data_IF_579750383355
#
_entry.id   IF_579750383355
#
_cell.length_a   1.000
_cell.length_b   1.000
_cell.length_c   1.000
_cell.angle_alpha   90.00
_cell.angle_beta   90.00
_cell.angle_gamma   90.00
#
_symmetry.space_group_name_H-M   'P 1'
#
loop_
_entity.id
_entity.type
_entity.pdbx_description
1 polymer ?
#
# COMPACT_ATOMS: atom_id res chain seq x y z
N UNK A 1 1.60 -11.51 -12.34
CA UNK A 1 1.82 -11.03 -13.71
C UNK A 1 3.31 -11.10 -14.83
N UNK A 2 3.26 -11.25 -16.09
CA UNK A 2 4.35 -11.52 -16.70
C UNK A 2 4.93 -10.45 -17.59
N UNK A 3 6.06 -10.14 -18.16
CA UNK A 3 6.64 -9.31 -19.06
C UNK A 3 7.80 -10.02 -20.00
N UNK A 4 7.04 -10.22 -21.42
CA UNK A 4 8.07 -10.96 -22.24
C UNK A 4 9.48 -9.52 -22.64
N UNK A 5 11.03 -10.29 -22.72
CA UNK A 5 12.04 -9.88 -22.94
C UNK A 5 12.75 -10.89 -23.62
N UNK A 6 12.98 -10.24 -24.96
CA UNK A 6 14.08 -11.69 -26.07
C UNK A 6 12.67 -13.02 -25.64
N UNK A 7 13.45 -13.47 -25.60
CA UNK A 7 13.08 -14.80 -25.67
C UNK A 7 12.26 -15.57 -24.51
N UNK A 8 12.29 -14.67 -23.55
CA UNK A 8 11.85 -15.40 -22.18
C UNK A 8 10.89 -14.17 -21.48
N UNK A 9 10.05 -15.18 -20.76
CA UNK A 9 8.66 -14.53 -19.86
C UNK A 9 9.90 -14.44 -18.17
N UNK A 10 9.46 -13.27 -17.55
CA UNK A 10 10.11 -12.72 -16.70
C UNK A 10 8.88 -12.15 -16.05
N UNK A 11 8.54 -13.26 -14.01
CA UNK A 11 8.02 -12.57 -13.04
C UNK A 11 7.62 -10.89 -13.05
N UNK A 12 6.75 -10.18 -12.83
CA UNK A 12 6.43 -8.93 -12.70
C UNK A 12 5.36 -8.86 -11.44
N UNK A 13 6.34 -7.70 -10.48
CA UNK A 13 5.30 -7.53 -9.27
C UNK A 13 4.89 -6.11 -10.15
N UNK A 14 3.77 -5.42 -9.42
CA UNK A 14 3.16 -4.36 -10.28
C UNK A 14 3.31 -2.67 -9.16
N UNK A 15 3.85 -2.03 -9.04
CA UNK A 15 3.96 -1.00 -8.43
C UNK A 15 2.89 -0.84 -7.08
N UNK A 16 1.45 -0.90 -7.43
CA UNK A 16 0.45 -0.84 -6.72
C UNK A 16 0.59 -2.19 -6.14
N UNK A 17 0.78 -3.30 -6.58
CA UNK A 17 0.74 -4.25 -4.98
C UNK A 17 1.84 -4.20 -3.97
N UNK A 18 3.42 -3.52 -4.89
CA UNK A 18 4.46 -3.44 -3.55
C UNK A 18 3.87 -1.74 -2.94
N UNK A 19 2.99 -0.71 -3.68
CA UNK A 19 2.84 0.14 -2.73
C UNK A 19 1.86 -0.28 -1.68
N UNK A 20 0.65 -1.34 -1.76
CA UNK A 20 0.06 -2.22 -0.78
C UNK A 20 0.89 -2.94 0.16
N UNK A 21 1.82 -3.56 -0.16
CA UNK A 21 2.45 -4.39 0.90
C UNK A 21 3.62 -3.76 1.99
N UNK A 22 3.92 -1.86 1.10
CA UNK A 22 4.61 -1.03 2.03
C UNK A 22 3.46 -0.13 2.88
N UNK A 23 2.07 -0.05 2.60
CA UNK A 23 1.49 0.52 3.41
C UNK A 23 1.22 -0.68 4.77
N UNK A 24 0.73 -2.03 4.33
CA UNK A 24 0.51 -2.95 4.98
C UNK A 24 1.86 -2.68 6.46
N UNK A 25 3.00 -2.50 5.88
CA UNK A 25 4.31 -2.69 7.14
C UNK A 25 4.51 -1.27 7.81
N UNK A 26 4.08 -0.29 6.99
CA UNK A 26 4.33 1.00 7.63
C UNK A 26 3.16 1.03 8.84
N UNK A 27 2.05 0.89 8.36
CA UNK A 27 0.89 0.15 9.49
C UNK A 27 1.32 -0.30 10.56
N UNK A 28 2.03 -1.29 10.36
CA UNK A 28 2.44 -2.42 11.56
C UNK A 28 3.56 -1.49 12.39
N UNK A 29 4.23 -0.35 11.89
CA UNK A 29 4.94 0.45 12.66
C UNK A 29 4.42 1.39 13.51
N UNK A 30 2.75 1.03 13.09
CA UNK A 30 1.78 2.52 13.51
C UNK A 30 1.63 3.88 12.86
N UNK A 31 3.02 4.19 11.62
CA UNK A 31 2.03 4.85 10.98
C UNK A 31 0.51 5.41 10.63
N UNK A 32 -0.19 6.09 10.94
CA UNK A 32 -1.19 6.24 10.18
C UNK A 32 -1.64 6.49 8.16
N UNK A 33 -2.13 5.56 8.18
CA UNK A 33 -2.61 5.09 6.88
C UNK A 33 -4.04 5.13 6.47
N UNK A 34 -4.23 6.02 5.40
CA UNK A 34 -5.82 6.04 5.20
C UNK A 34 -6.35 5.11 4.39
N UNK A 35 -5.66 4.31 3.43
CA UNK A 35 -6.08 3.46 2.90
C UNK A 35 -6.13 2.09 3.26
N UNK A 36 -7.27 0.82 3.34
CA UNK A 36 -7.72 -0.03 3.98
C UNK A 36 -7.81 -1.26 2.91
N UNK A 37 -7.48 -2.10 2.93
CA UNK A 37 -8.12 -3.34 1.83
C UNK A 37 -9.06 -3.75 2.82
N UNK A 38 -10.42 -3.54 1.86
CA UNK A 38 -11.45 -4.58 2.30
C UNK A 38 -11.57 -5.76 1.29
N UNK A 39 -11.55 -6.63 2.58
CA UNK A 39 -12.02 -8.51 1.59
C UNK A 39 -13.67 -8.39 1.36
N UNK A 40 -14.04 -7.66 0.70
CA UNK A 40 -15.26 -8.01 0.44
C UNK A 40 -15.35 -9.21 -0.29
N UNK A 41 -16.24 -10.03 -0.31
CA UNK A 41 -16.41 -11.49 -1.02
C UNK A 41 -16.59 -11.31 -2.57
N UNK A 42 -16.63 -10.28 -2.99
CA UNK A 42 -16.82 -10.06 -4.79
C UNK A 42 -16.01 -9.25 -5.34
N UNK A 43 -15.36 -8.25 -4.66
CA UNK A 43 -14.40 -7.21 -4.88
C UNK A 43 -13.07 -6.81 -4.06
N UNK A 44 -11.56 -7.12 -4.23
CA UNK A 44 -10.32 -6.61 -3.24
C UNK A 44 -10.98 -4.97 -4.10
N UNK A 45 -11.42 -4.27 -2.96
CA UNK A 45 -11.54 -3.12 -3.21
C UNK A 45 -10.64 -2.59 -2.06
N UNK A 46 -9.84 -1.26 -2.23
CA UNK A 46 -9.30 -0.16 -1.91
C UNK A 46 -9.67 0.97 -1.26
N UNK A 47 -10.19 1.34 0.09
CA UNK A 47 -11.12 2.21 0.32
C UNK A 47 -10.04 3.42 1.38
N UNK A 48 -10.56 4.49 1.10
CA UNK A 48 -10.24 5.43 2.04
C UNK A 48 -11.34 5.41 3.44
N UNK A 49 -10.14 5.80 4.56
CA UNK A 49 -10.75 5.53 5.65
C UNK A 49 -11.60 7.22 6.21
N UNK A 50 -10.75 8.07 5.53
CA UNK A 50 -11.30 9.52 5.60
C UNK A 50 -10.70 10.04 4.11
N UNK A 51 -11.42 11.55 4.14
CA UNK A 51 -10.46 12.54 2.78
C UNK A 51 -9.02 12.52 2.93
N UNK A 52 -8.34 11.85 1.76
CA UNK A 52 -7.34 11.99 1.70
C UNK A 52 -6.46 13.68 2.45
N UNK A 53 -5.38 13.47 3.32
CA UNK A 53 -4.67 14.53 3.45
C UNK A 53 -3.23 13.93 4.30
N UNK A 54 -2.28 14.70 3.00
CA UNK A 54 -0.68 14.29 3.17
C UNK A 54 -0.22 14.48 4.84
N UNK A 55 -0.68 15.81 5.30
CA UNK A 55 -0.04 16.00 6.77
C UNK A 55 -0.47 14.83 8.53
N UNK A 56 -1.48 14.05 7.82
CA UNK A 56 -2.37 13.77 8.59
C UNK A 56 -1.87 12.08 8.39
N UNK A 57 -1.52 11.04 6.86
CA UNK A 57 -1.22 10.23 6.64
C UNK A 57 -0.50 10.16 5.52
N UNK A 58 0.55 9.01 6.39
CA UNK A 58 1.58 8.31 5.83
C UNK A 58 1.70 8.29 4.27
N UNK A 59 0.81 6.96 3.81
CA UNK A 59 0.37 6.41 2.65
C UNK A 59 0.01 7.60 1.66
N UNK A 60 -0.94 8.45 1.71
CA UNK A 60 -1.60 9.68 1.26
C UNK A 60 -0.14 10.77 0.95
N UNK A 61 0.80 10.80 1.71
CA UNK A 61 2.03 11.41 1.50
C UNK A 61 2.98 10.93 0.56
N UNK A 62 3.15 9.62 1.36
CA UNK A 62 4.26 9.32 0.05
C UNK A 62 4.00 8.63 -1.46
N UNK A 63 2.61 8.26 -1.08
CA UNK A 63 2.10 7.29 -2.37
C UNK A 63 1.30 7.89 -3.18
N UNK A 64 0.57 9.71 -3.10
CA UNK A 64 -0.37 10.02 -3.09
C UNK A 64 -1.44 9.62 -3.68
N UNK A 65 -2.42 10.45 -4.35
CA UNK A 65 -3.50 10.46 -4.65
C UNK A 65 -4.59 10.49 -5.71
N UNK A 66 -5.59 10.40 -6.08
CA UNK A 66 -6.55 11.25 -7.05
C UNK A 66 -7.74 10.69 -6.40
N UNK A 67 -8.39 11.71 -6.31
CA UNK A 67 -9.96 11.70 -6.30
C UNK A 67 -10.67 12.30 -7.71
N UNK A 68 -11.28 11.08 -8.03
CA UNK A 68 -11.77 11.55 -9.13
C UNK A 68 -13.26 12.05 -9.48
N UNK A 69 -14.18 11.47 -8.67
CA UNK A 69 -15.19 11.83 -8.22
C UNK A 69 -15.25 13.23 -7.42
N UNK A 70 -15.02 14.75 -7.75
CA UNK A 70 -15.30 15.92 -6.98
C UNK A 70 -16.80 16.23 -6.24
N UNK A 71 -17.82 15.23 -6.60
CA UNK A 71 -19.23 15.49 -6.14
C UNK A 71 -19.07 14.58 -4.49
N UNK A 72 -18.00 14.14 -4.52
CA UNK A 72 -18.25 13.28 -3.52
C UNK A 72 -17.50 14.09 -2.12
N UNK A 73 -16.47 15.17 -2.31
CA UNK A 73 -16.18 15.73 -1.23
C UNK A 73 -16.73 17.17 -0.96
N UNK A 74 -17.52 17.34 -0.09
CA UNK A 74 -18.45 18.33 1.09
C UNK A 74 -17.55 19.75 0.13
N UNK A 75 -18.39 20.68 -0.50
CA UNK A 75 -17.64 21.72 -0.55
C UNK A 75 -16.97 22.81 0.86
N UNK A 76 -17.58 22.30 2.08
CA UNK A 76 -16.93 22.82 3.27
C UNK A 76 -15.70 22.42 3.70
N UNK A 77 -15.75 21.14 3.27
CA UNK A 77 -13.71 20.08 3.37
C UNK A 77 -12.87 20.80 2.19
N UNK A 78 -13.60 21.63 0.87
CA UNK A 78 -12.59 21.88 -0.22
C UNK A 78 -12.13 23.09 0.77
N UNK A 79 -12.85 23.75 0.82
CA UNK A 79 -12.61 25.51 1.28
C UNK A 79 -11.57 25.20 2.97
N UNK A 80 -12.07 24.80 4.02
CA UNK A 80 -11.32 24.77 5.10
C UNK A 80 -10.00 23.75 4.94
N UNK A 81 -9.94 22.99 4.23
CA UNK A 81 -8.73 22.39 4.41
C UNK A 81 -7.60 22.63 2.87
N UNK A 82 -8.30 23.64 2.34
CA UNK A 82 -7.28 23.42 0.93
C UNK A 82 -7.25 22.63 0.25
N UNK A 83 -8.30 21.75 -0.25
CA UNK A 83 -8.52 19.96 -0.18
C UNK A 83 -7.74 19.82 -1.73
N UNK A 84 -6.71 19.18 -2.37
CA UNK A 84 -6.42 19.12 -3.45
C UNK A 84 -6.86 17.93 -3.79
N UNK A 85 -7.60 17.93 -4.90
CA UNK A 85 -8.07 16.58 -5.44
C UNK A 85 -6.92 15.62 -6.23
N UNK A 86 -5.75 16.50 -6.15
CA UNK A 86 -4.63 15.20 -6.84
C UNK A 86 -2.99 15.81 -5.97
N UNK A 87 -2.78 14.35 -5.90
CA UNK A 87 -0.58 14.66 -5.07
C UNK A 87 -0.29 13.74 -5.81
N UNK A 88 0.80 14.09 -6.10
CA UNK A 88 1.86 13.53 -6.79
C UNK A 88 2.25 12.37 -6.07
N UNK A 89 3.26 11.63 -6.04
CA UNK A 89 3.55 10.30 -5.41
C UNK A 89 5.26 10.79 -5.45
N UNK A 90 5.52 11.11 -3.88
CA UNK A 90 6.99 11.14 -3.23
C UNK A 90 7.38 10.28 -3.84
N UNK A 91 7.36 9.03 -3.48
CA UNK A 91 8.04 7.87 -3.74
C UNK A 91 7.46 6.97 -5.45
N UNK A 92 8.71 7.27 -6.38
CA UNK A 92 8.18 6.83 -7.71
C UNK A 92 8.89 5.34 -7.30
N UNK A 93 7.85 4.44 -8.30
CA UNK A 93 8.14 3.16 -8.33
C UNK A 93 8.21 2.54 -9.64
N UNK A 94 8.80 1.36 -10.11
CA UNK A 94 8.53 0.79 -11.58
C UNK A 94 8.27 -0.85 -11.36
N UNK A 95 7.98 -1.35 -12.38
CA UNK A 95 8.00 -2.59 -12.31
C UNK A 95 9.07 -3.43 -11.08
N UNK A 96 8.73 -4.35 -10.56
CA UNK A 96 9.70 -5.02 -10.34
C UNK A 96 10.12 -6.41 -11.01
N UNK A 97 10.78 -6.59 -11.43
CA UNK A 97 11.16 -7.23 -12.37
C UNK A 97 11.82 -8.98 -11.85
N UNK A 98 11.64 -10.33 -11.57
CA UNK A 98 12.50 -10.94 -11.89
C UNK A 98 13.68 -11.36 -12.16
N UNK A 99 14.75 -12.05 -11.43
CA UNK A 99 15.74 -11.79 -12.00
C UNK A 99 16.08 -13.10 -13.25
N UNK A 100 14.73 -13.90 -12.50
CA UNK A 100 15.29 -15.11 -13.76
C UNK A 100 14.00 -15.29 -14.53
N UNK A 101 14.31 -16.23 -15.62
CA UNK A 101 12.84 -16.48 -16.19
C UNK A 101 12.05 -17.12 -15.67
N UNK A 102 11.20 -16.75 -15.89
CA UNK A 102 9.73 -17.50 -15.51
C UNK A 102 9.63 -18.75 -15.89
N UNK A 103 9.57 -19.80 -14.82
CA UNK A 103 9.54 -21.50 -15.23
C UNK A 103 8.19 -21.71 -14.63
N UNK A 104 7.31 -22.16 -15.27
CA UNK A 104 6.02 -22.63 -14.58
C UNK A 104 6.06 -23.29 -13.60
N UNK A 105 5.50 -22.97 -12.48
CA UNK A 105 5.48 -23.84 -11.15
C UNK A 105 4.01 -23.59 -10.87
N UNK A 106 3.18 -24.67 -9.74
CA UNK A 106 2.05 -24.75 -9.58
C UNK A 106 1.95 -25.08 -8.30
N UNK A 107 0.94 -24.77 -7.61
CA UNK A 107 0.67 -24.74 -6.25
C UNK A 107 -0.80 -25.28 -6.16
N UNK A 108 -1.30 -26.57 -5.63
CA UNK A 108 -2.63 -26.80 -5.59
C UNK A 108 -2.76 -26.12 -4.16
N UNK A 109 -3.71 -25.13 -3.69
CA UNK A 109 -4.28 -25.07 -2.48
C UNK A 109 -5.84 -25.54 -2.48
N UNK A 110 -6.22 -26.13 -1.74
CA UNK A 110 -7.66 -26.33 -1.43
C UNK A 110 -8.12 -25.50 -0.11
N UNK A 111 -9.35 -24.90 -0.43
CA UNK A 111 -10.05 -24.78 0.68
C UNK A 111 -10.21 -25.57 1.50
N UNK A 112 -10.70 -25.17 2.95
CA UNK A 112 -11.16 -26.60 3.59
C UNK A 112 -12.67 -26.83 3.61
N UNK A 113 -13.30 -28.08 3.41
CA UNK A 113 -14.37 -27.95 3.84
C UNK A 113 -15.09 -27.58 4.88
N UNK A 114 -16.36 -26.95 4.85
CA UNK A 114 -16.69 -26.82 5.54
C UNK A 114 -17.27 -27.69 6.52
N UNK A 115 -17.32 -28.42 7.13
CA UNK A 115 -17.70 -29.36 8.13
C UNK A 115 -19.46 -28.60 8.00
N UNK A 116 -20.49 -28.97 7.83
CA UNK A 116 -21.52 -28.37 8.45
C UNK A 116 -21.54 -28.48 10.01
N UNK A 117 -21.49 -27.82 10.76
CA UNK A 117 -21.20 -27.40 12.30
C UNK A 117 -22.04 -26.21 12.14
N UNK A 118 -23.25 -26.30 12.99
CA UNK A 118 -24.53 -25.46 13.80
C UNK A 118 -23.86 -23.81 14.24
N UNK A 119 -22.94 -24.03 14.54
CA UNK A 119 -21.80 -22.74 15.31
C UNK A 119 -21.39 -21.99 14.41
N UNK A 120 -21.13 -22.88 12.89
CA UNK A 120 -20.12 -21.96 12.25
C UNK A 120 -20.59 -21.17 11.50
N UNK A 121 -19.82 -20.22 11.50
CA UNK A 121 -20.83 -19.08 10.20
C UNK A 121 -20.23 -19.34 8.71
N UNK A 122 -19.59 -19.78 8.49
CA UNK A 122 -19.33 -20.96 7.27
C UNK A 122 -20.45 -21.38 6.70
N UNK A 123 -21.67 -21.97 6.88
CA UNK A 123 -22.49 -22.79 6.79
C UNK A 123 -22.81 -23.04 5.59
N UNK A 124 -22.47 -22.24 4.62
CA UNK A 124 -23.18 -22.40 3.35
C UNK A 124 -21.95 -23.11 2.35
N UNK A 125 -20.78 -23.09 2.26
CA UNK A 125 -20.00 -23.47 1.37
C UNK A 125 -19.82 -25.03 0.80
N UNK A 126 -20.61 -25.74 0.14
CA UNK A 126 -21.36 -27.07 -0.22
C UNK A 126 -19.81 -27.78 -0.83
N UNK A 127 -19.07 -27.28 -1.31
CA UNK A 127 -17.63 -27.71 -1.96
C UNK A 127 -16.59 -27.12 -1.44
N UNK A 128 -15.51 -27.36 -1.42
CA UNK A 128 -14.02 -27.21 -1.51
C UNK A 128 -13.46 -26.19 -2.32
N UNK A 129 -12.86 -25.29 -2.69
CA UNK A 129 -12.35 -24.96 -3.94
C UNK A 129 -11.16 -25.32 -4.31
N UNK A 130 -10.81 -26.01 -5.00
CA UNK A 130 -9.33 -26.26 -5.67
C UNK A 130 -8.51 -24.55 -6.12
N UNK A 131 -8.06 -24.29 -5.40
CA UNK A 131 -7.15 -23.14 -6.23
C UNK A 131 -6.04 -23.70 -7.26
N UNK A 132 -5.79 -23.39 -8.06
CA UNK A 132 -4.42 -23.22 -8.98
C UNK A 132 -3.94 -22.34 -9.03
N UNK A 133 -3.03 -22.11 -8.11
CA UNK A 133 -2.08 -20.79 -7.97
C UNK A 133 -0.38 -21.33 -8.77
N UNK A 134 -0.08 -20.15 -9.92
CA UNK A 134 1.10 -20.23 -10.62
C UNK A 134 2.12 -19.20 -9.38
N UNK A 135 3.09 -20.21 -9.46
CA UNK A 135 4.01 -19.44 -8.47
C UNK A 135 5.47 -19.40 -8.68
N UNK A 136 6.46 -18.48 -8.70
CA UNK A 136 7.63 -18.22 -8.80
C UNK A 136 8.32 -17.79 -7.80
N UNK A 137 9.80 -19.10 -7.70
CA UNK A 137 10.87 -18.10 -6.71
C UNK A 137 11.50 -17.70 -7.30
N UNK A 138 11.69 -16.21 -7.08
CA UNK A 138 12.89 -15.95 -7.82
C UNK A 138 13.03 -14.59 -7.05
N UNK A 139 14.52 -13.54 -6.83
CA UNK A 139 14.89 -12.11 -6.45
C UNK A 139 14.19 -11.57 -7.28
N UNK A 140 13.95 -10.16 -6.83
CA UNK A 140 13.43 -9.32 -8.06
C UNK A 140 14.20 -8.27 -7.75
N UNK A 141 14.31 -7.32 -8.40
CA UNK A 141 14.65 -6.09 -9.06
C UNK A 141 13.85 -4.88 -9.07
N UNK A 142 13.49 -3.59 -8.53
CA UNK A 142 12.38 -3.16 -8.99
C UNK A 142 13.42 -1.03 -8.72
N UNK A 143 13.51 -0.49 -9.53
CA UNK A 143 13.86 0.95 -9.40
C UNK A 143 13.11 1.67 -8.63
N UNK A 144 13.59 2.56 -7.68
CA UNK A 144 12.25 3.66 -7.37
C UNK A 144 13.49 5.00 -7.33
N UNK A 145 12.44 5.96 -6.86
CA UNK A 145 13.45 7.43 -6.19
C UNK A 145 12.42 7.84 -5.56
N UNK A 146 12.82 8.87 -4.44
CA UNK A 146 12.33 9.62 -3.53
C UNK A 146 12.46 11.34 -4.02
N UNK A 147 11.66 11.56 -4.46
CA UNK A 147 11.46 13.15 -4.41
C UNK A 147 11.66 14.12 -2.99
N UNK A 148 13.02 13.88 -2.29
CA UNK A 148 13.49 14.75 -1.26
C UNK A 148 12.76 15.94 -1.25
N UNK A 149 12.88 16.85 -2.50
CA UNK A 149 12.11 18.41 -2.77
C UNK A 149 10.77 18.00 -1.74
N UNK A 150 10.12 16.94 -2.52
CA UNK A 150 8.45 16.94 -1.99
C UNK A 150 8.21 16.49 -0.95
N UNK A 151 9.54 15.88 0.05
CA UNK A 151 9.32 15.62 1.14
C UNK A 151 9.08 16.79 2.47
N UNK A 152 9.64 18.05 2.41
CA UNK A 152 9.58 19.08 2.73
C UNK A 152 9.87 19.18 4.56
N UNK A 153 11.38 18.44 4.08
CA UNK A 153 11.89 18.05 5.37
C UNK A 153 12.30 19.26 6.21
N UNK A 154 12.68 20.38 5.89
CA UNK A 154 12.96 21.77 6.60
C UNK A 154 11.69 22.71 7.16
N UNK A 155 10.20 21.94 7.07
CA UNK A 155 9.22 22.74 7.04
C UNK A 155 8.76 22.96 8.44
N UNK A 156 9.59 23.90 9.24
CA UNK A 156 9.04 24.16 10.68
C UNK A 156 8.23 25.11 10.91
N UNK A 157 7.00 25.69 9.91
CA UNK A 157 6.30 26.20 10.24
C UNK A 157 5.07 25.69 10.75
N UNK A 158 4.55 24.47 10.67
CA UNK A 158 3.62 24.13 10.86
C UNK A 158 3.52 22.77 12.25
N UNK A 159 3.00 22.61 12.81
CA UNK A 159 2.82 21.50 13.71
C UNK A 159 2.70 20.69 13.10
N UNK A 160 3.04 19.22 13.32
CA UNK A 160 3.20 17.94 12.80
C UNK A 160 1.25 17.65 13.09
N UNK A 161 0.97 17.03 12.18
CA UNK A 161 -0.75 16.57 12.33
C UNK A 161 -1.00 15.00 12.39
N UNK A 162 -0.11 14.41 11.50
CA UNK A 162 0.47 12.82 11.09
C UNK A 162 0.14 12.07 13.48
N UNK A 163 -0.31 11.03 13.38
CA UNK A 163 -0.40 10.25 14.47
C UNK A 163 0.66 9.89 14.97
N UNK A 164 1.06 9.85 16.09
CA UNK A 164 2.41 8.93 16.64
C UNK A 164 3.12 8.06 16.10
N UNK A 165 4.01 8.00 15.75
CA UNK A 165 4.80 6.42 15.51
C UNK A 165 4.95 5.59 16.99
N UNK A 166 4.65 4.63 17.00
CA UNK A 166 4.43 3.53 18.52
C UNK A 166 5.64 4.42 19.27
N UNK A 167 5.67 4.66 20.85
CA UNK A 167 6.10 4.84 21.56
C UNK A 167 6.98 6.58 21.56
N UNK A 168 6.96 7.53 20.54
CA UNK A 168 7.04 8.72 20.86
C UNK A 168 6.02 9.67 20.86
N UNK A 169 6.55 10.58 21.47
CA UNK A 169 5.68 12.27 21.93
C UNK A 169 5.07 12.27 20.86
N UNK A 170 4.08 13.44 20.25
CA UNK A 170 3.82 14.14 19.03
C UNK A 170 4.59 14.91 18.34
N UNK A 171 4.86 15.36 17.38
CA UNK A 171 5.82 16.09 16.31
C UNK A 171 5.68 17.69 16.56
N UNK A 172 6.66 18.05 17.05
CA UNK A 172 6.55 19.86 17.38
C UNK A 172 6.90 20.19 16.18
N UNK A 173 7.12 19.98 14.47
CA UNK A 173 7.11 20.29 13.40
C UNK A 173 6.25 19.60 12.38
N UNK A 174 6.18 20.12 11.31
CA UNK A 174 5.84 18.94 10.56
C UNK A 174 7.23 18.39 9.68
N UNK A 175 8.25 19.33 9.47
CA UNK A 175 9.72 18.43 9.11
C UNK A 175 9.96 17.43 10.10
N UNK A 176 10.11 17.75 11.02
CA UNK A 176 10.55 16.70 12.34
C UNK A 176 9.88 15.08 12.05
N UNK A 177 8.12 15.42 11.90
CA UNK A 177 7.42 14.35 11.99
C UNK A 177 7.71 13.91 10.37
N UNK A 178 7.92 14.17 8.66
CA UNK A 178 8.38 13.89 7.99
C UNK A 178 9.91 13.38 7.48
N UNK A 179 10.81 13.92 8.56
CA UNK A 179 11.84 13.58 8.80
C UNK A 179 11.74 11.31 9.59
N UNK A 180 10.90 11.79 10.07
CA UNK A 180 10.88 10.32 10.89
C UNK A 180 9.87 9.34 9.94
N UNK A 181 8.92 9.77 8.92
CA UNK A 181 8.32 8.74 7.97
C UNK A 181 9.02 8.12 7.16
N UNK A 182 9.84 9.40 6.90
CA UNK A 182 11.22 8.60 5.28
C UNK A 182 11.97 7.70 6.22
N UNK A 183 12.36 7.65 7.11
CA UNK A 183 12.83 6.88 7.72
C UNK A 183 12.25 5.23 7.75
N UNK A 184 11.00 5.77 8.66
CA UNK A 184 10.51 4.42 8.36
C UNK A 184 9.62 3.75 7.19
N UNK A 185 9.68 4.72 5.84
CA UNK A 185 9.64 4.30 4.60
C UNK A 185 10.86 3.25 4.00
N UNK A 186 11.92 3.75 4.48
CA UNK A 186 13.29 3.44 4.17
C UNK A 186 13.40 1.69 4.26
N UNK A 187 13.32 1.92 5.82
CA UNK A 187 13.21 0.60 6.63
C UNK A 187 11.93 -0.52 6.11
N UNK A 188 10.96 -0.04 5.65
CA UNK A 188 9.91 -0.75 4.91
C UNK A 188 10.53 -1.35 3.75
N UNK A 189 10.96 -0.47 3.06
CA UNK A 189 11.54 -0.83 1.34
C UNK A 189 12.15 -1.99 2.26
N UNK A 190 13.49 -1.81 2.90
CA UNK A 190 14.26 -2.97 3.23
C UNK A 190 13.93 -4.16 3.85
N UNK A 191 12.40 -4.08 4.02
CA UNK A 191 11.83 -4.96 4.76
C UNK A 191 10.95 -6.04 3.55
N UNK A 192 10.70 -5.09 2.45
CA UNK A 192 9.97 -5.70 1.68
C UNK A 192 10.18 -6.78 0.89
N UNK A 193 9.31 -8.20 1.14
CA UNK A 193 9.48 -9.18 0.67
C UNK A 193 8.52 -9.69 0.94
N UNK A 194 8.16 -10.77 -0.40
CA UNK A 194 6.97 -12.11 -0.46
C UNK A 194 5.68 -10.59 -0.96
N UNK A 195 5.32 -10.63 -2.11
CA UNK A 195 4.09 -9.76 -2.46
C UNK A 195 3.07 -10.77 -2.76
#
# INVERSE_FOLDING_TARGET
QKVTYGRHEYPVISPEAMRNALREILASYGLPCNRKRLNNEEQLAVQFLDYPNPAKFADDFFFGYLVADRAQIPDKVVKERDFQFKRDSVLRMNLAKGLEPYRHDAMFTQSPLTVKNEKSPWQNASTSALLHRETSVTAFQFPFAINLHDCELNDEGKPGEGGKAPDKKPYKTKGEQQKDWLCYLLKAISELNGV
#
